data_IF_824271775477
#
_entry.id   IF_824271775477
#
_cell.length_a   1.000
_cell.length_b   1.000
_cell.length_c   1.000
_cell.angle_alpha   90.00
_cell.angle_beta   90.00
_cell.angle_gamma   90.00
#
_symmetry.space_group_name_H-M   'P 1'
#
loop_
_entity.id
_entity.type
_entity.pdbx_description
1 polymer ?
#
# COMPACT_ATOMS: atom_id res chain seq x y z
N UNK A 1 -11.64 -10.30 6.26
CA UNK A 1 -11.79 -9.55 7.69
C UNK A 1 -10.42 -10.38 7.91
N UNK A 2 -9.51 -9.30 8.42
CA UNK A 2 -8.20 -8.86 9.08
C UNK A 2 -7.06 -8.70 7.64
N UNK A 3 -7.30 -7.37 7.71
CA UNK A 3 -6.24 -6.46 7.22
C UNK A 3 -5.24 -6.31 8.20
N UNK A 4 -3.69 -6.79 7.62
CA UNK A 4 -2.66 -6.82 8.28
C UNK A 4 -2.56 -5.63 9.51
N UNK A 5 -2.51 -6.19 10.76
CA UNK A 5 -2.28 -4.66 11.96
C UNK A 5 -1.76 -3.50 11.40
N UNK A 6 -1.88 -2.10 11.33
CA UNK A 6 -1.44 -1.35 11.26
C UNK A 6 -0.61 -0.84 12.36
N UNK A 7 0.60 -1.73 12.35
CA UNK A 7 1.64 -1.60 13.59
C UNK A 7 2.27 0.03 13.59
N UNK A 8 1.73 0.28 14.35
CA UNK A 8 2.57 2.00 14.76
C UNK A 8 3.58 1.59 15.93
N UNK A 9 4.68 1.46 14.83
CA UNK A 9 5.85 1.08 16.57
C UNK A 9 5.98 2.92 16.73
N UNK A 10 5.63 2.80 18.29
CA UNK A 10 5.75 3.66 19.30
C UNK A 10 7.03 3.10 19.58
N UNK A 11 8.03 3.89 19.83
CA UNK A 11 9.18 4.07 20.97
C UNK A 11 9.53 4.91 21.98
N UNK A 12 8.75 4.67 23.28
CA UNK A 12 8.12 5.90 24.06
C UNK A 12 9.28 6.77 24.58
N UNK A 13 9.18 7.80 24.17
CA UNK A 13 10.14 8.70 24.32
C UNK A 13 10.09 8.71 26.07
N UNK A 14 11.17 8.37 26.65
CA UNK A 14 11.53 8.95 27.46
C UNK A 14 13.15 9.75 27.90
N UNK A 15 12.81 11.18 28.25
CA UNK A 15 14.13 11.79 28.10
C UNK A 15 15.04 10.87 29.29
N UNK A 16 16.50 11.17 28.65
CA UNK A 16 17.56 10.43 29.15
C UNK A 16 17.98 8.84 29.41
N UNK A 17 19.17 8.54 29.11
CA UNK A 17 19.90 7.56 29.54
C UNK A 17 19.83 6.63 28.10
N UNK A 18 21.22 6.33 27.64
CA UNK A 18 21.16 5.34 26.55
C UNK A 18 21.37 3.82 27.23
N UNK A 19 20.45 3.22 25.79
CA UNK A 19 20.87 1.90 26.09
C UNK A 19 21.11 0.97 25.17
N UNK A 20 22.28 0.61 24.84
CA UNK A 20 22.90 0.20 23.54
C UNK A 20 22.04 -1.13 23.57
N UNK A 21 21.78 -1.59 22.52
CA UNK A 21 21.84 -3.01 21.63
C UNK A 21 22.68 -2.69 20.73
N UNK A 22 23.74 -3.81 20.38
CA UNK A 22 24.06 -3.97 19.41
C UNK A 22 23.68 -4.23 17.83
N UNK A 23 24.04 -3.73 17.25
CA UNK A 23 23.71 -3.70 15.70
C UNK A 23 23.64 -2.18 15.61
N UNK A 24 24.58 -2.13 14.21
CA UNK A 24 24.66 -0.62 13.81
C UNK A 24 23.83 0.15 12.98
N UNK A 25 22.19 0.26 13.67
CA UNK A 25 21.46 0.66 12.72
C UNK A 25 21.10 2.08 13.05
N UNK A 26 21.56 3.43 12.81
CA UNK A 26 21.29 4.61 13.45
C UNK A 26 19.87 5.30 13.21
N UNK A 27 19.28 5.73 14.12
CA UNK A 27 17.83 6.16 14.62
C UNK A 27 17.37 6.53 13.13
N UNK A 28 16.46 6.10 12.71
CA UNK A 28 15.81 6.18 11.79
C UNK A 28 14.67 7.62 12.75
N UNK A 29 14.75 8.44 11.36
CA UNK A 29 14.30 10.13 11.78
C UNK A 29 12.82 9.86 12.05
N UNK A 30 11.85 10.30 13.17
CA UNK A 30 10.56 10.71 13.45
C UNK A 30 9.88 10.90 11.79
N UNK A 31 9.21 10.23 11.47
CA UNK A 31 8.42 10.74 10.12
C UNK A 31 9.23 10.84 8.78
N UNK A 32 10.18 9.65 8.66
CA UNK A 32 10.53 9.10 7.46
C UNK A 32 9.65 7.85 6.88
N UNK A 33 9.94 7.16 5.57
CA UNK A 33 9.34 6.23 4.96
C UNK A 33 9.87 5.20 6.05
N UNK A 34 8.51 4.46 6.60
CA UNK A 34 9.23 3.44 7.20
C UNK A 34 9.10 1.65 5.85
N UNK A 35 9.78 0.87 6.00
CA UNK A 35 9.53 -0.88 5.60
C UNK A 35 8.80 -1.73 6.27
N UNK A 36 8.11 -2.57 5.70
CA UNK A 36 7.28 -3.56 6.24
C UNK A 36 8.18 -4.61 6.96
N UNK A 37 8.28 -4.89 8.12
CA UNK A 37 8.82 -6.05 9.28
C UNK A 37 8.51 -7.32 7.64
N UNK A 38 9.53 -8.62 8.18
CA UNK A 38 9.20 -9.36 7.18
C UNK A 38 9.19 -10.58 8.13
N UNK A 39 9.18 -11.69 8.07
CA UNK A 39 9.44 -12.84 8.19
C UNK A 39 11.01 -13.15 8.65
N UNK A 40 11.63 -12.48 9.00
CA UNK A 40 13.32 -12.39 9.01
C UNK A 40 13.51 -11.11 8.18
N UNK A 41 14.50 -11.28 6.78
CA UNK A 41 14.09 -9.65 6.36
C UNK A 41 13.59 -8.94 6.20
N UNK A 42 13.83 -7.52 6.37
CA UNK A 42 13.23 -6.31 5.95
C UNK A 42 12.04 -6.88 4.19
N UNK A 43 11.02 -6.04 4.10
CA UNK A 43 10.61 -5.91 2.77
C UNK A 43 10.84 -5.43 2.32
N UNK A 44 10.80 -5.53 1.06
CA UNK A 44 10.91 -4.07 -0.04
C UNK A 44 9.62 -3.04 -0.32
N UNK A 45 8.21 -3.58 0.79
CA UNK A 45 7.37 -2.85 0.30
C UNK A 45 7.73 -1.74 1.62
N UNK A 46 6.83 -0.55 1.40
CA UNK A 46 6.92 0.40 2.55
C UNK A 46 5.58 0.05 3.37
N UNK A 47 4.98 0.85 4.40
CA UNK A 47 4.36 0.64 5.46
C UNK A 47 2.95 1.11 4.95
N UNK A 48 1.93 0.61 5.22
CA UNK A 48 0.81 0.80 4.69
C UNK A 48 0.25 2.37 4.86
N UNK A 49 0.78 2.84 5.95
CA UNK A 49 0.74 4.43 6.79
C UNK A 49 1.03 5.02 5.51
N UNK A 50 2.00 4.93 5.03
CA UNK A 50 2.79 5.47 3.76
C UNK A 50 2.57 5.53 2.44
N UNK A 51 1.48 4.68 2.26
CA UNK A 51 1.15 4.36 0.91
C UNK A 51 -0.29 4.92 1.19
N UNK A 52 -1.24 4.77 1.91
CA UNK A 52 -2.25 6.06 2.55
C UNK A 52 -1.50 7.14 2.28
N UNK A 53 -0.66 7.61 2.61
CA UNK A 53 -0.08 8.76 2.82
C UNK A 53 0.08 9.65 1.13
N UNK A 54 0.51 8.50 0.72
CA UNK A 54 0.58 8.81 -0.82
C UNK A 54 -0.68 8.93 -1.95
N UNK A 55 -1.62 7.75 -1.19
CA UNK A 55 -2.49 8.24 -2.00
C UNK A 55 -3.64 9.35 -1.64
N UNK A 56 -3.17 9.81 -0.37
CA UNK A 56 -4.20 11.28 -0.08
C UNK A 56 -3.38 12.40 -0.68
N UNK A 57 -2.12 11.89 -1.84
CA UNK A 57 -1.72 13.02 -2.55
C UNK A 57 -1.82 12.45 -3.89
N UNK A 58 -1.55 11.72 -4.44
CA UNK A 58 -2.22 10.97 -5.97
C UNK A 58 -3.11 10.29 -6.36
N UNK A 59 -4.21 9.50 -5.27
CA UNK A 59 -5.24 9.13 -5.08
C UNK A 59 -4.63 7.61 -5.65
N UNK A 60 -6.10 6.48 -5.33
CA UNK A 60 -6.01 5.39 -5.00
C UNK A 60 -5.65 4.51 -6.73
N UNK A 61 -6.38 5.41 -7.10
CA UNK A 61 -6.34 4.86 -8.81
C UNK A 61 -5.05 4.11 -9.17
N UNK A 62 -3.99 5.31 -9.10
CA UNK A 62 -2.54 4.67 -9.75
C UNK A 62 -2.63 5.37 -11.04
N UNK A 63 -1.40 5.33 -11.43
CA UNK A 63 -0.56 5.83 -13.56
C UNK A 63 -1.63 5.13 -14.40
N UNK A 64 -2.08 3.94 -14.03
CA UNK A 64 -2.88 3.49 -15.50
C UNK A 64 -4.04 4.23 -15.58
N UNK A 65 -4.87 3.96 -14.20
CA UNK A 65 -6.39 4.88 -13.99
C UNK A 65 -6.67 5.38 -14.59
N UNK A 66 -5.43 7.04 -14.17
CA UNK A 66 -4.87 8.54 -14.39
C UNK A 66 -5.18 8.68 -15.95
N UNK A 67 -5.10 7.31 -16.74
CA UNK A 67 -5.39 8.01 -18.22
C UNK A 67 -7.35 8.38 -18.57
N UNK A 68 -8.03 7.55 -17.39
CA UNK A 68 -9.59 7.76 -17.59
C UNK A 68 -10.42 8.56 -16.67
N UNK A 69 -9.66 8.31 -15.50
CA UNK A 69 -10.13 8.88 -14.38
C UNK A 69 -9.41 10.23 -13.66
N UNK A 70 -9.98 11.23 -13.08
CA UNK A 70 -9.68 12.24 -12.13
C UNK A 70 -8.91 11.15 -11.05
N UNK A 71 -8.11 12.29 -9.80
CA UNK A 71 -8.09 11.43 -8.65
C UNK A 71 -8.95 10.98 -7.72
N UNK A 72 -8.59 9.85 -7.04
CA UNK A 72 -9.64 9.58 -6.10
C UNK A 72 -9.46 9.38 -4.97
N UNK A 73 -10.11 9.85 -4.09
CA UNK A 73 -9.41 9.55 -3.01
C UNK A 73 -10.25 8.81 -1.69
N UNK A 74 -9.70 8.51 -0.93
CA UNK A 74 -10.23 8.07 0.67
C UNK A 74 -11.05 9.17 0.89
N UNK A 75 -12.56 8.73 1.43
CA UNK A 75 -13.66 9.87 1.81
C UNK A 75 -13.32 9.20 3.45
N UNK A 76 -13.42 8.53 3.72
CA UNK A 76 -12.77 7.77 5.34
C UNK A 76 -12.01 6.78 5.57
N UNK A 77 -11.48 6.97 6.90
CA UNK A 77 -10.47 5.68 7.25
C UNK A 77 -11.39 5.36 8.47
N UNK A 78 -11.80 4.34 9.12
CA UNK A 78 -11.77 3.30 10.48
C UNK A 78 -11.35 2.43 10.96
N UNK A 79 -10.86 2.69 11.74
CA UNK A 79 -9.51 1.64 12.43
C UNK A 79 -10.40 1.07 13.56
N UNK A 80 -10.25 -0.47 13.57
CA UNK A 80 -10.82 -1.27 14.95
C UNK A 80 -9.61 -1.10 16.08
N UNK A 81 -10.31 -0.78 16.59
CA UNK A 81 -9.82 -0.49 18.71
C UNK A 81 -9.60 -2.38 18.97
N UNK A 82 -8.74 -2.31 19.70
CA UNK A 82 -7.82 -3.39 20.10
C UNK A 82 -8.34 -3.25 21.63
N UNK A 83 -8.88 -4.38 22.30
CA UNK A 83 -9.32 -4.67 23.42
C UNK A 83 -7.63 -4.47 24.17
N UNK A 84 -6.53 -4.54 23.83
CA UNK A 84 -5.63 -4.61 24.39
C UNK A 84 -4.42 -2.56 24.69
N UNK A 85 -5.41 -2.23 23.29
CA UNK A 85 -4.74 -0.58 23.81
C UNK A 85 -5.30 0.42 23.79
N UNK A 86 -4.32 1.08 25.17
CA UNK A 86 -4.73 1.74 26.07
C UNK A 86 -5.12 3.04 25.45
N UNK A 87 -6.00 3.72 24.83
CA UNK A 87 -6.69 5.22 24.87
C UNK A 87 -7.16 5.19 23.29
N UNK A 88 -8.20 5.99 23.03
CA UNK A 88 -9.20 5.78 21.64
C UNK A 88 -8.42 7.18 21.34
N UNK A 89 -8.32 8.28 21.85
CA UNK A 89 -8.01 9.73 21.45
C UNK A 89 -6.71 9.69 20.64
N UNK A 90 -5.65 8.98 21.32
CA UNK A 90 -4.08 8.48 21.01
C UNK A 90 -3.95 7.94 18.99
N UNK A 91 -5.16 7.38 19.21
CA UNK A 91 -5.16 6.48 17.41
C UNK A 91 -5.54 7.39 16.41
N UNK A 92 -6.45 8.25 16.99
CA UNK A 92 -7.20 9.00 15.83
C UNK A 92 -5.66 10.69 15.64
N UNK A 93 -5.25 10.70 16.32
CA UNK A 93 -4.11 11.77 16.36
C UNK A 93 -2.64 11.15 15.27
N UNK A 94 -2.66 10.07 16.14
CA UNK A 94 -1.15 9.40 15.53
C UNK A 94 -1.61 8.79 13.53
N UNK A 95 -3.05 8.43 13.59
CA UNK A 95 -3.41 8.10 11.85
C UNK A 95 -3.38 9.23 11.36
N UNK A 96 -3.87 10.86 11.89
CA UNK A 96 -3.78 11.65 11.18
C UNK A 96 -2.46 12.26 10.99
N UNK A 97 -1.60 12.14 11.81
CA UNK A 97 -0.19 12.38 11.84
C UNK A 97 0.56 11.96 10.81
N UNK A 98 0.12 10.43 10.85
CA UNK A 98 0.87 9.83 9.53
C UNK A 98 0.01 9.69 8.03
N UNK A 99 -0.64 9.48 7.85
CA UNK A 99 -1.59 9.70 6.71
C UNK A 99 -1.89 11.15 6.20
N UNK A 100 -1.52 12.14 6.82
CA UNK A 100 -2.51 14.01 6.46
C UNK A 100 -1.14 14.74 6.90
N UNK A 101 -0.74 14.90 8.29
CA UNK A 101 -0.13 15.97 8.67
C UNK A 101 1.40 16.02 7.76
N UNK A 102 1.54 14.67 7.18
CA UNK A 102 3.10 14.36 6.65
C UNK A 102 3.20 14.89 5.40
N UNK A 103 2.07 14.67 4.48
CA UNK A 103 1.38 15.67 3.05
C UNK A 103 1.20 16.72 3.37
N UNK A 104 0.69 17.26 4.18
CA UNK A 104 0.09 18.77 4.18
C UNK A 104 1.05 19.81 3.86
N UNK A 105 2.91 19.45 3.76
CA UNK A 105 3.38 20.93 3.15
C UNK A 105 3.45 20.49 1.67
N UNK A 106 2.87 19.81 0.99
CA UNK A 106 2.30 19.51 0.00
C UNK A 106 0.92 20.21 -0.98
N UNK A 107 0.25 21.09 -0.07
CA UNK A 107 -1.21 21.48 -0.58
C UNK A 107 -0.55 22.37 -2.08
N UNK A 108 -0.01 23.31 -1.67
CA UNK A 108 0.64 24.32 -2.64
C UNK A 108 2.14 23.80 -3.88
N UNK A 109 2.17 22.43 -3.91
CA UNK A 109 3.06 22.11 -4.39
C UNK A 109 2.38 20.71 -5.84
N UNK A 110 1.14 20.91 -5.43
CA UNK A 110 0.81 19.62 -6.79
C UNK A 110 -0.56 20.53 -7.85
N UNK A 111 -0.55 20.50 -8.78
CA UNK A 111 -0.89 20.64 -9.43
C UNK A 111 -2.52 20.36 -10.06
N UNK A 112 -3.29 20.84 -9.96
CA UNK A 112 -5.13 20.58 -10.62
C UNK A 112 -5.01 19.75 -11.31
N UNK A 113 -5.52 18.67 -11.15
CA UNK A 113 -6.74 18.06 -10.33
C UNK A 113 -6.34 17.20 -9.23
N UNK A 114 -4.47 17.43 -8.89
CA UNK A 114 -4.23 16.84 -7.60
C UNK A 114 -4.45 17.53 -6.26
N UNK A 115 -4.33 16.97 -5.16
CA UNK A 115 -4.52 17.72 -4.24
C UNK A 115 -3.94 17.16 -2.76
N UNK A 116 -4.10 17.59 -1.64
CA UNK A 116 -3.26 17.15 -0.33
C UNK A 116 -5.12 16.36 0.04
N UNK A 117 -5.64 15.48 0.20
CA UNK A 117 -6.55 14.74 1.17
C UNK A 117 -6.84 15.00 2.47
N UNK A 118 -7.97 15.49 2.93
CA UNK A 118 -7.87 14.83 4.52
C UNK A 118 -9.07 14.00 4.83
N UNK A 119 -8.79 13.07 4.64
CA UNK A 119 -9.80 11.69 5.04
C UNK A 119 -10.32 11.99 6.56
N UNK A 120 -11.65 11.98 6.78
CA UNK A 120 -12.24 11.61 8.10
C UNK A 120 -11.62 10.34 8.69
N UNK A 121 -11.68 10.27 10.19
CA UNK A 121 -10.74 9.50 10.97
C UNK A 121 -11.70 9.01 11.97
N UNK A 122 -12.19 7.03 12.12
CA UNK A 122 -13.10 7.02 12.86
C UNK A 122 -12.20 6.02 13.52
N UNK A 123 -12.58 5.86 14.83
CA UNK A 123 -12.03 4.70 15.45
C UNK A 123 -13.79 3.54 16.04
N UNK A 124 -13.71 2.62 15.39
CA UNK A 124 -14.74 1.75 15.57
C UNK A 124 -14.65 1.45 17.06
N UNK A 125 -15.75 0.52 17.62
CA UNK A 125 -15.76 0.40 19.00
C UNK A 125 -14.85 -1.22 19.11
N UNK A 126 -14.57 -1.48 20.09
CA UNK A 126 -13.91 -2.67 20.33
C UNK A 126 -15.63 -3.99 19.90
N UNK A 127 -14.39 -5.41 19.43
CA UNK A 127 -15.26 -6.07 18.84
C UNK A 127 -15.80 -6.46 19.68
N UNK A 128 -17.02 -7.38 19.55
CA UNK A 128 -17.54 -8.55 20.32
C UNK A 128 -16.38 -10.17 20.72
N UNK A 129 -16.42 -10.55 21.83
CA UNK A 129 -15.79 -11.09 22.31
C UNK A 129 -15.07 -12.35 21.78
N UNK A 130 -16.05 -12.96 20.51
CA UNK A 130 -15.91 -13.95 19.24
C UNK A 130 -14.74 -13.53 18.68
N UNK A 131 -14.55 -11.97 18.17
CA UNK A 131 -14.05 -11.43 16.90
C UNK A 131 -12.53 -10.84 17.54
N UNK A 132 -12.38 -10.72 18.90
CA UNK A 132 -11.37 -10.55 19.86
C UNK A 132 -10.16 -11.00 19.58
N UNK A 133 -8.65 -10.61 19.20
CA UNK A 133 -7.48 -11.81 18.95
C UNK A 133 -7.57 -12.05 20.46
N UNK A 134 -7.09 -13.33 20.58
CA UNK A 134 -6.32 -13.92 21.84
C UNK A 134 -5.23 -13.04 21.99
N UNK A 135 -4.97 -13.31 23.49
CA UNK A 135 -3.79 -12.44 24.07
C UNK A 135 -2.36 -12.56 24.02
N UNK A 136 -2.77 -14.35 23.25
CA UNK A 136 -1.28 -14.94 23.04
C UNK A 136 -1.03 -14.26 21.29
N UNK A 137 -1.66 -13.73 20.49
CA UNK A 137 -1.62 -13.07 19.23
C UNK A 137 -0.54 -12.44 19.55
N UNK A 138 -0.10 -11.52 20.22
CA UNK A 138 1.43 -10.46 19.75
C UNK A 138 2.62 -11.57 20.42
N UNK A 139 2.33 -13.09 20.40
CA UNK A 139 3.51 -13.83 20.81
C UNK A 139 3.41 -14.96 19.41
N UNK A 140 2.21 -14.91 18.67
CA UNK A 140 1.76 -16.03 17.69
C UNK A 140 2.34 -14.95 16.18
N UNK A 141 2.89 -16.21 15.64
CA UNK A 141 3.18 -15.39 13.56
C UNK A 141 2.03 -15.15 13.32
N UNK A 142 2.17 -14.28 13.13
CA UNK A 142 0.28 -13.96 11.77
C UNK A 142 0.26 -14.80 11.03
N UNK A 143 -0.89 -14.84 10.30
CA UNK A 143 -1.27 -15.92 8.78
C UNK A 143 -0.22 -15.06 7.74
N UNK A 144 -0.01 -16.19 7.16
CA UNK A 144 0.71 -16.57 5.75
C UNK A 144 0.06 -16.39 5.28
N UNK A 145 -1.22 -15.91 4.67
CA UNK A 145 -2.57 -16.07 3.74
C UNK A 145 -3.21 -15.03 3.35
N UNK A 146 -3.68 -14.09 2.79
CA UNK A 146 -3.90 -13.32 2.59
C UNK A 146 -5.27 -13.25 1.43
N UNK A 147 -6.50 -13.18 1.99
CA UNK A 147 -8.04 -13.50 1.42
C UNK A 147 -8.19 -12.01 0.40
N UNK A 148 -8.39 -12.49 -0.66
CA UNK A 148 -8.80 -11.13 -1.46
C UNK A 148 -10.68 -11.62 -1.88
N UNK A 149 -11.32 -10.44 -2.06
CA UNK A 149 -12.85 -10.78 -2.18
C UNK A 149 -13.71 -9.15 -2.84
N UNK A 150 -14.60 -9.28 -4.12
CA UNK A 150 -14.92 -8.48 -4.39
C UNK A 150 -16.51 -8.65 -4.92
N UNK A 151 -17.23 -8.03 -5.35
CA UNK A 151 -19.07 -7.61 -5.61
C UNK A 151 -19.03 -8.29 -6.53
N UNK A 152 -17.81 -8.22 -7.92
CA UNK A 152 -17.69 -9.03 -8.54
C UNK A 152 -17.85 -10.30 -9.26
N UNK A 153 -17.92 -11.33 -7.67
CA UNK A 153 -17.51 -12.54 -7.19
C UNK A 153 -15.75 -12.84 -7.49
N UNK A 154 -15.39 -12.13 -7.25
CA UNK A 154 -13.79 -12.63 -7.08
C UNK A 154 -13.42 -13.59 -5.17
N UNK A 155 -12.75 -14.07 -5.50
CA UNK A 155 -12.94 -14.79 -4.00
C UNK A 155 -11.05 -15.46 -4.49
N UNK A 156 -9.82 -14.99 -3.68
CA UNK A 156 -9.21 -15.82 -3.90
C UNK A 156 -8.45 -15.72 -2.71
N UNK A 157 -7.53 -16.92 -2.21
CA UNK A 157 -6.56 -16.92 -1.34
C UNK A 157 -5.43 -17.15 -1.63
N UNK A 158 -4.23 -16.00 -1.10
CA UNK A 158 -2.75 -15.73 -2.03
C UNK A 158 -1.91 -15.88 -0.51
N UNK A 159 -0.61 -17.24 -1.32
CA UNK A 159 0.36 -16.97 -0.06
C UNK A 159 0.91 -15.92 -0.03
N UNK A 160 1.31 -15.23 0.63
CA UNK A 160 1.95 -14.16 1.27
C UNK A 160 3.31 -14.05 0.65
N UNK A 161 4.27 -15.79 0.84
CA UNK A 161 5.16 -15.86 0.88
C UNK A 161 5.88 -15.82 -0.91
N UNK A 162 4.23 -16.23 -1.59
CA UNK A 162 5.01 -15.84 -3.09
C UNK A 162 4.35 -15.24 -4.28
N UNK A 163 3.01 -14.27 -3.18
CA UNK A 163 2.22 -13.58 -3.99
C UNK A 163 0.93 -14.55 -5.17
N UNK A 164 1.36 -15.72 -5.29
CA UNK A 164 0.22 -16.78 -5.85
C UNK A 164 -0.80 -17.35 -5.16
N UNK A 165 -2.34 -18.21 -5.90
CA UNK A 165 -2.82 -18.44 -4.83
C UNK A 165 -2.91 -19.96 -4.58
N UNK A 166 -3.18 -19.87 -3.17
CA UNK A 166 -3.45 -21.23 -2.83
C UNK A 166 -3.74 -22.66 -3.68
N UNK A 167 -3.39 -23.92 -3.48
CA UNK A 167 -4.34 -25.01 -4.12
C UNK A 167 -3.36 -25.49 -4.65
N UNK A 168 -1.89 -25.16 -4.82
CA UNK A 168 -1.31 -26.41 -5.85
C UNK A 168 0.03 -26.78 -5.57
N UNK A 169 0.78 -27.98 -5.83
CA UNK A 169 1.66 -28.53 -5.42
C UNK A 169 2.70 -27.55 -5.72
N UNK A 170 4.14 -28.14 -5.11
CA UNK A 170 5.34 -27.44 -5.33
C UNK A 170 5.98 -27.27 -7.12
N UNK A 171 5.85 -28.27 -7.39
CA UNK A 171 5.80 -27.95 -9.02
C UNK A 171 4.76 -27.03 -9.92
N UNK A 172 3.74 -27.03 -9.29
CA UNK A 172 2.73 -26.26 -9.93
C UNK A 172 2.83 -24.72 -9.82
N UNK A 173 3.48 -24.47 -8.38
CA UNK A 173 3.00 -22.99 -7.81
C UNK A 173 3.64 -21.72 -8.72
N UNK A 174 3.98 -22.04 -9.83
CA UNK A 174 4.52 -20.77 -11.12
C UNK A 174 3.34 -21.25 -12.05
N UNK A 175 2.24 -21.81 -11.98
CA UNK A 175 1.64 -22.35 -13.24
C UNK A 175 0.79 -20.81 -13.59
N UNK A 176 0.35 -20.60 -14.68
CA UNK A 176 -0.24 -19.26 -14.90
C UNK A 176 -1.89 -19.39 -14.27
N UNK A 177 -2.20 -20.29 -13.93
CA UNK A 177 -3.29 -20.68 -13.22
C UNK A 177 -3.61 -20.34 -11.34
N UNK A 178 -1.76 -19.86 -11.07
CA UNK A 178 -1.82 -19.97 -9.44
C UNK A 178 -1.65 -17.98 -9.61
N UNK A 179 -1.60 -17.16 -10.64
CA UNK A 179 -1.47 -15.92 -10.68
C UNK A 179 -2.96 -15.28 -10.43
N UNK A 180 -1.91 -14.56 -9.42
CA UNK A 180 -3.57 -13.71 -8.70
C UNK A 180 -4.21 -12.56 -9.58
N UNK A 181 -5.57 -12.44 -9.37
CA UNK A 181 -6.42 -11.92 -10.20
C UNK A 181 -6.11 -10.39 -10.17
N UNK A 182 -5.32 -10.06 -9.18
CA UNK A 182 -4.99 -8.65 -8.44
C UNK A 182 -3.41 -8.33 -8.48
N UNK A 183 -2.33 -9.17 -9.65
CA UNK A 183 -1.05 -9.11 -9.92
C UNK A 183 -0.86 -8.35 -11.30
N UNK A 184 -0.18 -7.28 -11.30
CA UNK A 184 0.45 -6.25 -12.29
C UNK A 184 -0.24 -6.82 -13.53
N UNK A 185 0.44 -7.86 -14.27
CA UNK A 185 -0.15 -8.44 -14.83
C UNK A 185 -1.60 -8.90 -15.75
N UNK A 186 -2.39 -8.82 -14.78
CA UNK A 186 -3.91 -9.00 -14.42
C UNK A 186 -4.52 -7.32 -14.77
N UNK A 187 -3.56 -6.51 -14.35
CA UNK A 187 -3.85 -4.89 -14.39
C UNK A 187 -3.53 -4.42 -15.73
N UNK A 188 -2.73 -4.89 -15.97
CA UNK A 188 -2.42 -4.31 -17.91
C UNK A 188 -3.87 -4.60 -18.78
N UNK A 189 -3.44 -6.21 -18.70
CA UNK A 189 -4.75 -7.06 -19.39
C UNK A 189 -5.83 -6.16 -19.02
N UNK A 190 -6.37 -5.64 -17.97
CA UNK A 190 -7.74 -4.95 -18.07
C UNK A 190 -7.50 -3.71 -18.47
N UNK A 191 -6.54 -2.96 -18.31
CA UNK A 191 -6.11 -1.57 -19.03
C UNK A 191 -6.11 -1.57 -20.07
N UNK A 192 -5.62 -2.51 -20.79
CA UNK A 192 -6.02 -2.95 -22.14
C UNK A 192 -7.20 -2.85 -22.81
N UNK A 193 -7.49 -3.87 -22.81
CA UNK A 193 -9.07 -3.84 -22.40
C UNK A 193 -10.04 -2.74 -22.60
N UNK A 194 -9.91 -2.25 -21.08
CA UNK A 194 -10.41 -0.89 -21.43
C UNK A 194 -9.99 0.42 -22.24
N UNK A 195 -8.68 0.17 -22.50
CA UNK A 195 -8.26 1.19 -23.17
C UNK A 195 -8.64 1.02 -25.51
N UNK A 196 -8.81 -0.33 -25.21
CA UNK A 196 -9.33 -0.58 -26.74
C UNK A 196 -11.24 0.40 -26.85
N UNK A 197 -11.79 0.24 -26.02
CA UNK A 197 -12.97 0.46 -25.49
C UNK A 197 -13.60 2.22 -25.37
N UNK A 198 -12.55 2.54 -25.28
CA UNK A 198 -11.80 4.22 -24.62
C UNK A 198 -11.42 5.12 -25.86
N UNK A 199 -10.31 4.90 -25.91
CA UNK A 199 -9.49 5.38 -26.66
C UNK A 199 -9.16 5.44 -28.49
N UNK A 200 -9.95 3.76 -28.84
CA UNK A 200 -9.29 3.31 -29.94
C UNK A 200 -8.55 1.80 -30.21
N UNK A 201 -8.88 1.17 -31.00
CA UNK A 201 -7.88 -0.14 -31.42
C UNK A 201 -6.41 0.69 -31.31
N UNK A 202 -5.57 -0.08 -30.90
CA UNK A 202 -4.08 -0.28 -30.78
C UNK A 202 -3.01 1.08 -30.11
N UNK A 203 -3.89 1.65 -29.24
CA UNK A 203 -3.37 2.99 -28.98
C UNK A 203 -1.90 2.55 -27.74
N UNK A 204 -1.49 1.51 -27.58
CA UNK A 204 -1.48 0.83 -26.16
C UNK A 204 -1.02 -0.15 -26.62
N UNK A 205 -0.81 -1.02 -27.80
CA UNK A 205 -0.32 -2.29 -28.10
C UNK A 205 1.61 -2.45 -28.35
N UNK A 206 2.04 -3.25 -27.28
CA UNK A 206 3.29 -3.51 -28.03
C UNK A 206 3.92 -2.67 -26.74
N UNK A 207 3.34 -1.49 -26.21
CA UNK A 207 4.27 -1.22 -24.72
C UNK A 207 4.47 -1.74 -23.85
N UNK A 208 5.41 -1.75 -22.92
CA UNK A 208 5.86 -2.57 -21.92
C UNK A 208 4.50 -2.08 -20.31
N UNK A 209 4.00 -2.12 -19.31
CA UNK A 209 3.62 -1.84 -17.77
C UNK A 209 4.22 -0.96 -17.97
N UNK A 210 5.84 -0.75 -17.50
CA UNK A 210 6.12 0.57 -17.33
C UNK A 210 6.07 2.02 -18.02
N UNK A 211 6.53 1.29 -19.00
CA UNK A 211 6.14 2.80 -20.28
C UNK A 211 4.53 3.65 -20.65
N UNK A 212 3.73 2.73 -20.22
CA UNK A 212 2.58 2.97 -19.94
C UNK A 212 2.22 3.50 -18.73
N UNK A 213 2.93 3.16 -17.39
CA UNK A 213 2.68 4.29 -16.23
C UNK A 213 3.41 5.64 -16.34
N UNK A 214 4.82 5.03 -17.05
CA UNK A 214 5.72 6.60 -17.35
C UNK A 214 5.02 7.59 -18.33
N UNK A 215 3.88 7.11 -19.05
CA UNK A 215 3.29 8.14 -20.30
C UNK A 215 2.12 8.68 -19.85
N UNK A 216 2.00 7.85 -17.99
CA UNK A 216 0.88 9.61 -17.48
C UNK A 216 1.41 10.97 -16.71
N UNK A 217 1.81 11.66 -17.36
CA UNK A 217 2.75 13.03 -17.22
C UNK A 217 2.30 13.08 -15.87
N UNK A 218 1.07 13.79 -16.01
CA UNK A 218 0.78 14.41 -14.76
C UNK A 218 0.79 13.74 -13.64
N UNK A 219 -0.18 12.26 -13.26
CA UNK A 219 0.35 11.67 -12.04
C UNK A 219 1.42 11.53 -11.86
N UNK A 220 2.36 11.63 -12.77
CA UNK A 220 4.21 11.00 -12.42
C UNK A 220 4.49 12.34 -11.73
N UNK A 221 3.89 13.01 -12.17
CA UNK A 221 4.44 14.78 -11.53
C UNK A 221 4.32 14.96 -10.38
N UNK A 222 3.04 14.80 -9.78
CA UNK A 222 2.08 14.65 -8.34
C UNK A 222 3.08 13.27 -7.77
N UNK A 223 3.34 12.55 -8.59
CA UNK A 223 4.79 11.55 -7.58
C UNK A 223 6.01 11.45 -7.51
N UNK A 224 6.38 12.26 -8.19
CA UNK A 224 7.96 13.26 -7.80
C UNK A 224 7.74 13.98 -7.07
N UNK A 225 6.94 15.20 -7.08
CA UNK A 225 6.53 16.09 -6.03
C UNK A 225 6.12 15.29 -4.63
N UNK A 226 5.47 14.19 -4.46
CA UNK A 226 5.43 13.58 -3.15
C UNK A 226 6.60 13.18 -2.49
N UNK A 227 6.98 12.23 -3.38
CA UNK A 227 8.75 11.12 -3.78
C UNK A 227 9.54 12.41 -2.99
N UNK A 228 9.71 13.31 -3.86
CA UNK A 228 11.07 14.58 -3.35
C UNK A 228 10.62 15.31 -1.98
N UNK A 229 9.70 15.09 -1.68
CA UNK A 229 9.77 16.09 -0.35
C UNK A 229 10.55 15.35 1.00
N UNK A 230 10.42 16.57 2.06
CA UNK A 230 11.53 16.00 2.99
C UNK A 230 10.95 14.45 4.10
N UNK A 231 9.97 14.46 4.02
CA UNK A 231 9.35 12.99 4.75
C UNK A 231 9.16 11.60 3.82
N UNK A 232 9.74 11.65 2.89
CA UNK A 232 8.80 10.80 1.66
C UNK A 232 10.75 10.77 0.86
N UNK A 233 11.57 11.27 0.95
CA UNK A 233 12.68 11.08 0.12
C UNK A 233 13.15 10.06 -0.29
N UNK A 234 12.85 9.37 1.24
CA UNK A 234 13.68 7.94 1.26
C UNK A 234 12.47 6.97 0.78
N UNK A 235 11.78 6.95 -0.11
CA UNK A 235 10.93 5.77 -0.86
C UNK A 235 11.03 5.04 -1.49
N UNK A 236 11.13 3.87 -0.85
CA UNK A 236 11.80 2.83 -1.58
C UNK A 236 11.37 2.19 -3.36
N UNK A 237 12.14 2.03 -3.89
CA UNK A 237 11.80 1.88 -5.26
C UNK A 237 12.45 0.41 -5.28
N UNK A 238 11.29 -0.04 -6.81
CA UNK A 238 11.58 -1.73 -6.75
C UNK A 238 12.39 -1.56 -7.92
N UNK A 239 13.33 -2.53 -8.32
CA UNK A 239 13.36 -3.07 -9.26
C UNK A 239 12.83 -2.83 -10.54
N UNK A 240 13.35 -1.95 -11.62
CA UNK A 240 12.85 -1.43 -12.97
C UNK A 240 12.27 -2.61 -13.57
N UNK A 241 12.69 -4.13 -13.47
CA UNK A 241 12.56 -5.16 -14.24
C UNK A 241 11.84 -5.68 -13.84
N UNK A 242 10.56 -5.53 -12.34
CA UNK A 242 9.29 -5.95 -12.00
C UNK A 242 8.59 -5.20 -12.95
N UNK A 243 8.77 -4.28 -14.01
CA UNK A 243 7.71 -3.61 -14.42
C UNK A 243 7.95 -3.92 -15.97
N UNK A 244 8.80 -3.76 -16.20
CA UNK A 244 9.98 -4.01 -17.79
C UNK A 244 9.20 -5.53 -18.53
N UNK A 245 7.52 -5.35 -18.01
CA UNK A 245 6.82 -6.76 -19.19
C UNK A 245 5.75 -6.10 -20.15
N UNK A 246 5.72 -6.62 -21.19
CA UNK A 246 4.48 -6.39 -22.19
C UNK A 246 3.64 -7.39 -22.06
N UNK A 247 2.08 -6.62 -22.36
CA UNK A 247 1.20 -8.03 -23.13
C UNK A 247 1.51 -9.02 -23.99
N UNK A 248 1.73 -10.07 -23.88
CA UNK A 248 1.91 -10.81 -25.08
C UNK A 248 0.34 -11.57 -25.80
N UNK A 249 -0.05 -11.23 -26.33
CA UNK A 249 -1.31 -11.76 -26.68
C UNK A 249 -1.23 -13.18 -26.97
N UNK A 250 -2.01 -14.45 -26.41
CA UNK A 250 -2.10 -15.72 -26.46
C UNK A 250 -2.56 -16.14 -28.24
#
# INVERSE_FOLDING_TARGET
MMCSSMQLSYSKGESSGYTAMNDGCLPIPFGTVMRKPGRGDTTLSVSCSDKIARWNVVGVQGALLSYFLEPIYIFSVTIGQSHLASKTSIIEDEVMRAIHERVLPLSNKLMDPFRVNKPLVFVAPIPSEEFQHSETALTTLTCGYSICWNNSGLHEVILGTTGRKQGTSAKGAMSPSTESSLCKKRFLESFLSLSHNCVGEHAFVGNSYRELKDKSQEYNLASETFKGSSNFKNWFLKPQDFEAFSFMAP
#
